data_IF_737144341314
#
_entry.id   IF_737144341314
#
_cell.length_a   1.000
_cell.length_b   1.000
_cell.length_c   1.000
_cell.angle_alpha   90.00
_cell.angle_beta   90.00
_cell.angle_gamma   90.00
#
_symmetry.space_group_name_H-M   'P 1'
#
loop_
_entity.id
_entity.type
_entity.pdbx_description
1 polymer ?
#
# COMPACT_ATOMS: atom_id res chain seq x y z
N UNK A 1 -22.15 10.45 -38.91
CA UNK A 1 -20.96 11.26 -39.19
C UNK A 1 -19.98 10.58 -39.38
N UNK A 2 -19.46 9.65 -39.93
CA UNK A 2 -17.94 9.49 -40.79
C UNK A 2 -16.77 10.04 -41.18
N UNK A 3 -16.06 9.94 -39.59
CA UNK A 3 -14.65 10.57 -40.40
C UNK A 3 -13.68 9.83 -40.95
N UNK A 4 -13.40 9.65 -42.33
CA UNK A 4 -12.45 8.83 -42.91
C UNK A 4 -11.21 9.28 -42.65
N UNK A 5 -10.25 8.29 -42.32
CA UNK A 5 -8.81 8.38 -42.32
C UNK A 5 -8.05 8.29 -44.21
N UNK A 6 -7.69 9.17 -44.15
CA UNK A 6 -6.64 9.17 -45.28
C UNK A 6 -5.35 8.74 -45.36
N UNK A 7 -5.05 7.73 -45.76
CA UNK A 7 -3.07 7.38 -46.11
C UNK A 7 -2.56 8.43 -47.49
N UNK A 8 -1.16 8.42 -47.03
CA UNK A 8 -0.12 8.88 -47.56
C UNK A 8 0.46 8.64 -47.38
N UNK A 9 1.17 7.30 -48.21
CA UNK A 9 2.51 6.67 -49.06
C UNK A 9 2.85 8.01 -49.93
N UNK A 10 4.69 7.37 -50.23
CA UNK A 10 5.25 7.70 -51.35
C UNK A 10 6.48 8.17 -50.99
N UNK A 11 7.47 7.51 -51.30
CA UNK A 11 8.76 7.03 -52.40
C UNK A 11 10.19 8.13 -51.51
N UNK A 12 11.24 7.59 -51.47
CA UNK A 12 11.90 6.60 -52.29
C UNK A 12 12.84 7.23 -53.16
N UNK A 13 14.28 7.11 -52.93
CA UNK A 13 15.06 6.74 -53.96
C UNK A 13 16.47 6.72 -53.53
N UNK A 14 17.18 5.60 -54.66
CA UNK A 14 18.17 4.78 -54.27
C UNK A 14 19.31 5.47 -54.70
N UNK A 15 20.77 4.68 -54.21
CA UNK A 15 22.20 4.60 -55.09
C UNK A 15 22.90 5.33 -54.88
N UNK A 16 24.30 4.60 -54.16
CA UNK A 16 25.41 4.51 -55.61
C UNK A 16 26.62 3.73 -54.75
N UNK A 17 27.36 2.93 -54.89
CA UNK A 17 28.01 2.74 -54.72
C UNK A 17 29.52 3.04 -54.46
N UNK A 18 30.32 2.88 -53.59
CA UNK A 18 31.69 2.92 -53.29
C UNK A 18 32.22 1.67 -52.50
N UNK A 19 33.09 0.77 -52.90
CA UNK A 19 34.19 -0.39 -52.76
C UNK A 19 35.60 0.25 -52.33
N UNK A 20 35.81 0.29 -50.81
CA UNK A 20 37.07 0.63 -50.95
C UNK A 20 37.22 -0.56 -49.56
N UNK A 21 37.81 -1.43 -49.19
CA UNK A 21 38.41 -2.59 -48.68
C UNK A 21 39.38 -2.10 -47.99
N UNK A 22 38.88 -2.35 -46.35
CA UNK A 22 39.89 -2.58 -44.84
C UNK A 22 39.54 -3.32 -44.53
N UNK A 23 40.49 -4.40 -44.66
CA UNK A 23 40.14 -5.64 -43.48
C UNK A 23 40.80 -5.08 -41.95
N UNK A 24 40.24 -5.56 -41.30
CA UNK A 24 40.77 -5.70 -40.13
C UNK A 24 40.22 -4.63 -38.42
N UNK A 25 39.49 -5.79 -37.90
CA UNK A 25 38.79 -5.12 -36.79
C UNK A 25 37.00 -5.23 -36.80
N UNK A 26 36.61 -6.52 -36.90
CA UNK A 26 35.17 -6.81 -36.20
C UNK A 26 35.14 -6.58 -35.10
N UNK A 27 34.59 -5.65 -34.56
CA UNK A 27 34.22 -5.45 -33.05
C UNK A 27 33.31 -6.47 -32.86
N UNK A 28 34.31 -7.39 -31.89
CA UNK A 28 33.50 -8.55 -30.75
C UNK A 28 31.76 -7.75 -31.28
N UNK A 29 30.68 -8.72 -31.67
CA UNK A 29 29.11 -8.48 -31.37
C UNK A 29 28.89 -8.52 -30.05
N UNK A 30 29.02 -7.07 -29.13
CA UNK A 30 28.21 -7.52 -27.90
C UNK A 30 27.24 -8.53 -27.95
N UNK A 31 27.69 -9.70 -27.07
CA UNK A 31 26.80 -10.77 -26.68
C UNK A 31 25.84 -9.94 -26.47
N UNK A 32 24.33 -10.51 -27.61
CA UNK A 32 23.17 -9.66 -27.23
C UNK A 32 22.67 -10.70 -25.66
N UNK A 33 22.64 -9.85 -24.77
CA UNK A 33 22.13 -10.36 -23.61
C UNK A 33 20.83 -11.06 -23.41
N UNK A 34 20.80 -12.26 -23.56
CA UNK A 34 19.64 -12.83 -23.57
C UNK A 34 18.64 -12.18 -22.52
N UNK A 35 17.69 -12.19 -22.98
CA UNK A 35 16.51 -11.35 -22.19
C UNK A 35 16.67 -12.02 -20.68
N UNK A 36 16.40 -11.49 -19.42
CA UNK A 36 17.05 -11.74 -18.11
C UNK A 36 15.95 -12.75 -17.95
N UNK A 37 15.82 -13.85 -17.83
CA UNK A 37 14.40 -14.52 -17.39
C UNK A 37 13.80 -13.85 -16.10
N UNK A 38 12.93 -13.53 -16.46
CA UNK A 38 12.08 -12.97 -15.22
C UNK A 38 11.61 -13.85 -14.39
N UNK A 39 12.10 -13.17 -12.87
CA UNK A 39 12.09 -13.96 -11.57
C UNK A 39 10.60 -14.45 -11.18
N UNK A 40 10.39 -15.49 -11.03
CA UNK A 40 9.07 -16.02 -10.28
C UNK A 40 8.55 -15.07 -9.11
N UNK A 41 9.41 -14.29 -8.36
CA UNK A 41 8.75 -12.97 -7.45
C UNK A 41 8.14 -11.92 -8.48
N UNK A 42 8.96 -11.88 -9.59
CA UNK A 42 8.67 -10.28 -10.40
C UNK A 42 7.08 -10.79 -11.23
N UNK A 43 6.82 -11.96 -11.57
CA UNK A 43 5.78 -12.57 -12.33
C UNK A 43 4.60 -12.85 -11.33
N UNK A 44 4.71 -12.91 -10.48
CA UNK A 44 3.68 -13.08 -8.87
C UNK A 44 2.97 -11.64 -8.86
N UNK A 45 4.34 -10.90 -8.74
CA UNK A 45 4.04 -9.17 -7.84
C UNK A 45 2.80 -8.84 -9.92
N UNK A 46 3.66 -8.58 -10.80
CA UNK A 46 2.98 -8.60 -12.29
C UNK A 46 1.34 -8.84 -12.28
N UNK A 47 1.22 -10.35 -11.68
CA UNK A 47 -0.13 -11.17 -12.19
C UNK A 47 -0.66 -10.68 -10.77
N UNK A 48 -0.52 -10.34 -9.54
CA UNK A 48 -1.36 -9.50 -8.69
C UNK A 48 -1.67 -8.57 -8.42
N UNK A 49 -0.53 -7.40 -9.07
CA UNK A 49 -1.25 -5.83 -8.92
C UNK A 49 -1.74 -5.36 -10.15
N UNK A 50 -1.42 -6.43 -11.64
CA UNK A 50 -2.02 -5.66 -12.84
C UNK A 50 -2.97 -7.09 -13.72
N UNK A 51 -2.77 -8.02 -13.49
CA UNK A 51 -3.56 -8.52 -14.37
C UNK A 51 -5.04 -9.60 -13.67
N UNK A 52 -4.59 -9.97 -12.49
CA UNK A 52 -5.68 -10.30 -11.70
C UNK A 52 -7.01 -9.55 -10.88
N UNK A 53 -7.71 -9.62 -11.45
CA UNK A 53 -9.00 -8.62 -10.99
C UNK A 53 -9.46 -9.30 -9.98
N UNK A 54 -9.66 -10.87 -9.49
CA UNK A 54 -9.87 -11.81 -8.33
C UNK A 54 -8.91 -11.31 -7.50
N UNK A 55 -7.77 -11.95 -7.72
CA UNK A 55 -6.47 -11.25 -6.55
C UNK A 55 -6.95 -10.22 -6.11
N UNK A 56 -7.35 -9.27 -6.54
CA UNK A 56 -7.97 -8.00 -5.93
C UNK A 56 -8.77 -8.01 -4.80
N UNK A 57 -9.55 -9.06 -4.70
CA UNK A 57 -10.09 -9.84 -3.28
C UNK A 57 -9.18 -10.32 -2.27
N UNK A 58 -8.24 -11.12 -2.51
CA UNK A 58 -7.72 -11.96 -2.38
C UNK A 58 -5.88 -11.39 -1.22
N UNK A 59 -6.06 -9.83 -1.95
CA UNK A 59 -5.06 -8.87 -1.41
C UNK A 59 -3.91 -8.66 -2.57
N UNK A 60 -3.03 -8.03 -2.73
CA UNK A 60 -1.89 -7.85 -3.37
C UNK A 60 -0.57 -8.83 -3.12
N UNK A 61 0.05 -9.70 -3.83
CA UNK A 61 1.24 -10.18 -3.34
C UNK A 61 2.32 -9.25 -2.92
N UNK A 62 2.18 -8.44 -2.14
CA UNK A 62 3.38 -7.74 -1.46
C UNK A 62 4.41 -8.21 -1.40
N UNK A 63 4.77 -9.64 -0.59
CA UNK A 63 5.64 -10.23 -0.26
C UNK A 63 6.49 -10.68 -1.66
N UNK A 64 5.42 -10.88 -2.78
CA UNK A 64 6.18 -10.76 -3.59
C UNK A 64 7.72 -9.42 -4.39
N UNK A 65 5.99 -8.43 -4.33
CA UNK A 65 6.67 -7.20 -4.52
C UNK A 65 8.00 -6.53 -3.78
N UNK A 66 7.88 -7.12 -2.24
CA UNK A 66 9.20 -7.26 -1.41
C UNK A 66 10.68 -8.01 -1.84
N UNK A 67 10.83 -8.80 -2.27
CA UNK A 67 11.53 -9.76 -2.82
C UNK A 67 12.06 -9.14 -3.56
N UNK A 68 12.11 -8.21 -4.81
CA UNK A 68 12.49 -7.79 -6.05
C UNK A 68 13.78 -6.87 -5.28
N UNK A 69 15.02 -6.84 -6.48
CA UNK A 69 16.13 -6.49 -6.27
C UNK A 69 16.90 -6.05 -7.72
N UNK A 70 17.26 -5.31 -7.61
CA UNK A 70 17.98 -4.62 -8.69
C UNK A 70 17.27 -4.16 -10.28
N UNK A 71 17.26 -4.65 -10.90
CA UNK A 71 16.78 -4.03 -12.40
C UNK A 71 14.95 -4.53 -12.38
N UNK A 72 14.06 -5.98 -11.89
CA UNK A 72 13.46 -6.17 -11.61
C UNK A 72 12.60 -4.78 -10.55
N UNK A 73 13.35 -4.52 -9.41
CA UNK A 73 12.96 -3.78 -8.06
C UNK A 73 12.61 -2.45 -9.09
N UNK A 74 13.52 -1.84 -9.89
CA UNK A 74 13.39 -0.71 -10.46
C UNK A 74 12.23 -0.51 -11.43
N UNK A 75 12.43 -1.43 -12.56
CA UNK A 75 10.89 -1.97 -13.45
C UNK A 75 9.74 -1.75 -12.42
N UNK A 76 9.65 -2.97 -11.74
CA UNK A 76 8.26 -2.64 -10.85
C UNK A 76 7.92 -1.51 -10.21
N UNK A 77 8.92 -0.20 -9.87
CA UNK A 77 8.43 1.09 -9.67
C UNK A 77 8.47 1.86 -10.31
N UNK A 78 9.10 1.31 -11.21
CA UNK A 78 8.48 2.33 -12.71
C UNK A 78 6.65 2.02 -13.24
N UNK A 79 6.30 0.80 -13.07
CA UNK A 79 5.18 0.33 -12.94
C UNK A 79 4.29 0.86 -12.69
N UNK A 80 4.71 0.77 -11.31
CA UNK A 80 3.61 1.55 -10.00
C UNK A 80 3.54 2.87 -10.03
N UNK A 81 4.28 3.80 -10.38
CA UNK A 81 4.63 5.18 -10.76
C UNK A 81 3.59 5.33 -11.26
N UNK A 82 3.55 4.72 -12.58
CA UNK A 82 2.68 5.06 -13.93
C UNK A 82 1.21 4.76 -13.59
N UNK A 83 1.16 3.77 -12.69
CA UNK A 83 -0.07 3.31 -12.02
C UNK A 83 -1.54 4.12 -11.01
N UNK A 84 0.02 5.41 -10.66
CA UNK A 84 -0.74 6.19 -9.79
C UNK A 84 -2.07 7.20 -10.77
N UNK A 85 -3.30 7.24 -9.30
CA UNK A 85 -3.12 7.77 -8.20
C UNK A 85 -4.12 5.79 -7.57
N UNK A 86 -3.81 4.71 -8.41
CA UNK A 86 -4.97 3.87 -8.20
C UNK A 86 -3.90 3.26 -6.95
N UNK A 87 -5.27 2.80 -6.05
CA UNK A 87 -4.33 2.13 -4.19
C UNK A 87 -3.42 1.45 -4.42
N UNK A 88 -3.48 0.15 -5.71
CA UNK A 88 -2.05 -0.61 -6.08
C UNK A 88 -0.84 0.36 -6.27
N UNK A 89 -0.71 0.99 -7.21
CA UNK A 89 0.43 1.45 -6.85
C UNK A 89 0.62 2.30 -5.75
N UNK A 90 0.25 2.97 -4.92
CA UNK A 90 0.33 3.61 -3.98
C UNK A 90 0.60 2.89 -2.71
N UNK A 91 0.09 1.62 -2.25
CA UNK A 91 0.54 0.47 -1.22
C UNK A 91 1.77 -0.14 -2.02
N UNK A 92 2.28 -0.41 -3.68
CA UNK A 92 3.21 -0.87 -3.67
C UNK A 92 4.35 -0.17 -3.31
N UNK A 93 4.37 0.73 -3.96
CA UNK A 93 5.57 2.42 -3.72
C UNK A 93 5.48 2.20 -2.69
N UNK A 94 4.83 2.28 -1.64
CA UNK A 94 4.91 2.09 0.28
C UNK A 94 5.79 1.30 0.74
N UNK A 95 5.77 -0.25 0.07
CA UNK A 95 6.09 -1.90 0.20
C UNK A 95 7.59 -1.21 -0.30
N UNK A 96 7.66 -1.15 -1.50
CA UNK A 96 9.06 -0.75 -2.45
C UNK A 96 9.86 0.27 -1.57
N UNK A 97 9.45 1.26 -0.38
CA UNK A 97 9.66 2.16 0.51
C UNK A 97 10.85 3.21 -0.90
N UNK A 98 9.75 3.81 -2.11
CA UNK A 98 9.91 4.45 -3.15
C UNK A 98 10.44 5.66 -2.66
N UNK A 99 11.99 6.32 -2.15
CA UNK A 99 12.33 7.63 -2.49
C UNK A 99 12.10 8.62 -3.48
N UNK A 100 11.87 7.96 -4.99
CA UNK A 100 11.50 8.47 -5.76
C UNK A 100 9.87 8.88 -6.35
N UNK A 101 9.06 8.30 -5.43
CA UNK A 101 8.08 8.76 -5.70
C UNK A 101 7.50 9.16 -4.45
N UNK A 102 7.61 9.51 -3.43
CA UNK A 102 8.04 10.73 -2.22
C UNK A 102 7.12 11.78 -2.29
N UNK A 103 7.64 12.33 -3.60
CA UNK A 103 7.63 13.61 -3.98
C UNK A 103 5.40 13.78 -4.61
N UNK A 104 5.66 13.00 -5.26
CA UNK A 104 4.38 12.68 -5.98
C UNK A 104 3.19 12.00 -5.01
N UNK A 105 3.59 11.06 -4.14
CA UNK A 105 2.53 10.93 -3.43
C UNK A 105 2.20 11.91 -2.12
N UNK A 106 3.31 12.61 -1.55
CA UNK A 106 2.91 13.70 -0.52
C UNK A 106 1.84 14.69 -1.85
N UNK A 107 2.20 14.95 -2.89
CA UNK A 107 1.01 15.62 -3.36
C UNK A 107 -0.24 15.43 -3.72
N UNK A 108 -0.89 13.70 -3.65
CA UNK A 108 -1.86 13.57 -3.68
C UNK A 108 -2.65 13.09 -2.45
N UNK A 109 -1.42 13.01 -1.28
CA UNK A 109 -2.04 13.26 0.10
C UNK A 109 -2.26 14.69 0.23
N UNK A 110 -2.05 15.57 -0.03
CA UNK A 110 -2.35 16.75 0.40
C UNK A 110 -3.94 17.21 -0.48
N UNK A 111 -3.80 16.51 -1.35
CA UNK A 111 -5.24 17.04 -2.48
C UNK A 111 -6.51 15.91 -2.21
N UNK A 112 -6.28 15.29 -1.29
CA UNK A 112 -6.59 14.35 -0.59
C UNK A 112 -7.39 15.03 0.39
N UNK A 113 -6.26 15.25 1.48
CA UNK A 113 -7.07 16.16 3.12
C UNK A 113 -7.23 17.06 2.54
N UNK A 114 -7.47 17.97 1.84
CA UNK A 114 -8.53 19.19 1.04
C UNK A 114 -9.59 19.15 0.45
N UNK A 115 -9.52 17.65 -0.09
CA UNK A 115 -10.89 16.93 -0.77
C UNK A 115 -11.78 16.70 0.70
N UNK A 116 -11.30 15.92 1.54
CA UNK A 116 -11.48 15.31 2.71
C UNK A 116 -12.25 16.54 3.76
N UNK A 117 -11.76 17.88 3.99
CA UNK A 117 -11.84 18.84 4.19
C UNK A 117 -13.18 20.19 3.87
N UNK A 118 -13.45 19.92 2.36
CA UNK A 118 -14.27 20.36 1.17
C UNK A 118 -15.22 19.16 1.32
N UNK A 119 -15.50 17.69 1.69
CA UNK A 119 -16.33 16.87 1.77
C UNK A 119 -16.92 16.64 2.59
N UNK A 120 -16.57 17.30 3.94
CA UNK A 120 -17.47 17.12 5.29
C UNK A 120 -18.06 18.33 4.68
N UNK A 121 -18.35 18.88 3.84
CA UNK A 121 -19.38 19.53 3.68
C UNK A 121 -20.43 18.80 2.04
N UNK A 122 -20.09 18.03 1.91
CA UNK A 122 -20.59 16.83 0.76
C UNK A 122 -20.86 15.54 1.27
N UNK A 123 -21.72 14.81 1.80
CA UNK A 123 -22.04 13.21 1.48
C UNK A 123 -21.26 12.75 0.38
N UNK A 124 -20.54 12.92 -0.67
CA UNK A 124 -20.68 12.28 -1.72
C UNK A 124 -19.41 11.18 -2.62
N UNK A 125 -18.49 10.60 -1.16
CA UNK A 125 -17.35 9.80 -2.18
C UNK A 125 -16.92 9.24 -1.13
N UNK A 126 -17.39 8.15 -1.02
CA UNK A 126 -17.05 6.77 -0.19
C UNK A 126 -15.66 6.37 -0.70
N UNK A 127 -14.90 7.20 -1.66
CA UNK A 127 -13.64 6.90 -1.97
C UNK A 127 -12.46 7.26 -1.25
N UNK A 128 -12.91 8.79 -0.86
CA UNK A 128 -11.57 9.42 -0.56
C UNK A 128 -10.76 9.52 0.24
N UNK A 129 -11.41 8.86 1.66
CA UNK A 129 -10.82 8.22 3.35
C UNK A 129 -10.27 7.34 2.68
N UNK A 130 -10.40 6.45 2.02
CA UNK A 130 -9.13 4.72 2.14
C UNK A 130 -8.20 5.18 0.80
N UNK A 131 -8.47 6.06 0.20
CA UNK A 131 -7.05 6.85 -0.78
C UNK A 131 -5.81 7.52 0.65
N UNK A 132 -6.73 8.66 1.41
CA UNK A 132 -5.62 8.75 2.44
C UNK A 132 -4.77 8.16 3.24
N UNK A 133 -5.67 6.89 3.82
CA UNK A 133 -5.34 6.12 4.72
C UNK A 133 -4.05 4.95 4.07
N UNK A 134 -4.62 4.58 2.60
CA UNK A 134 -3.25 4.44 2.10
C UNK A 134 -2.12 5.04 1.79
N UNK A 135 -2.38 6.36 1.37
CA UNK A 135 -1.55 7.25 0.98
C UNK A 135 -0.28 7.79 2.19
N UNK A 136 -1.24 7.74 3.78
CA UNK A 136 -0.72 8.07 4.74
C UNK A 136 0.19 6.92 5.25
N UNK A 137 -0.44 5.67 5.08
CA UNK A 137 0.69 4.10 5.25
C UNK A 137 1.54 3.91 4.12
N UNK A 138 1.82 4.71 3.00
CA UNK A 138 3.34 4.05 2.03
C UNK A 138 3.96 5.27 2.62
N UNK A 139 3.49 6.58 3.17
CA UNK A 139 4.38 7.65 3.35
C UNK A 139 5.31 7.31 4.46
N UNK A 140 4.36 6.67 5.41
CA UNK A 140 5.42 6.28 6.41
C UNK A 140 6.21 5.11 6.53
N UNK A 141 5.88 4.38 5.52
CA UNK A 141 6.43 3.26 5.28
C UNK A 141 7.63 3.85 4.42
N UNK A 142 7.51 4.75 3.53
CA UNK A 142 8.98 5.92 3.22
C UNK A 142 10.14 6.29 4.02
N UNK A 143 9.41 7.64 4.82
CA UNK A 143 10.29 8.08 5.51
C UNK A 143 8.83 8.33 6.84
N UNK A 144 8.94 7.82 7.73
CA UNK A 144 8.11 8.11 9.17
C UNK A 144 8.52 9.38 9.24
N UNK A 145 6.93 9.77 9.57
CA UNK A 145 6.75 11.41 10.33
C UNK A 145 5.20 11.10 10.67
N UNK A 146 5.16 11.40 12.43
CA UNK A 146 4.26 11.76 13.19
C UNK A 146 2.62 12.49 12.41
N UNK A 147 3.14 13.27 11.18
CA UNK A 147 1.73 14.03 10.14
C UNK A 147 1.02 12.44 9.65
N UNK A 148 1.56 11.48 9.29
CA UNK A 148 0.95 10.52 8.60
C UNK A 148 0.31 9.69 9.20
N UNK A 149 0.29 9.15 10.67
CA UNK A 149 -0.79 8.16 11.40
C UNK A 149 -1.60 9.58 11.64
N UNK A 150 -1.40 11.02 12.23
CA UNK A 150 -2.25 11.43 12.62
C UNK A 150 -3.52 11.51 11.81
N UNK A 151 -3.75 11.64 10.00
CA UNK A 151 -4.52 11.73 9.44
C UNK A 151 -5.63 10.56 9.61
N UNK A 152 -4.64 9.12 9.95
CA UNK A 152 -5.35 7.99 9.60
C UNK A 152 -6.03 7.79 11.33
N UNK A 153 -5.69 8.09 11.66
CA UNK A 153 -6.19 8.17 13.77
C UNK A 153 -7.22 9.05 13.60
N UNK A 154 -7.55 10.67 12.87
CA UNK A 154 -8.50 11.62 12.47
C UNK A 154 -9.55 10.63 11.83
N UNK A 155 -9.22 9.75 10.79
CA UNK A 155 -10.36 8.43 9.66
C UNK A 155 -10.80 8.09 10.71
N UNK A 156 -9.94 7.56 12.22
CA UNK A 156 -10.54 6.27 12.96
C UNK A 156 -11.58 6.70 13.97
N UNK A 157 -10.81 8.22 14.23
CA UNK A 157 -11.99 8.55 15.38
C UNK A 157 -13.23 9.24 14.42
N UNK A 158 -13.23 9.94 13.38
CA UNK A 158 -14.09 10.78 13.02
C UNK A 158 -14.85 10.12 11.95
N UNK A 159 -14.94 9.31 11.05
CA UNK A 159 -15.46 8.70 9.95
C UNK A 159 -16.48 7.91 10.44
N UNK A 160 -17.58 8.28 9.65
CA UNK A 160 -19.59 7.96 9.84
C UNK A 160 -19.46 6.32 9.80
N UNK A 161 -18.44 5.81 8.07
CA UNK A 161 -18.97 4.71 8.03
C UNK A 161 -17.82 3.42 8.62
N UNK A 162 -18.39 2.64 9.37
CA UNK A 162 -17.63 1.89 10.35
C UNK A 162 -16.52 1.09 9.09
N UNK A 163 -16.65 1.15 8.13
CA UNK A 163 -15.60 0.36 7.15
C UNK A 163 -14.04 1.40 6.99
N UNK A 164 -15.00 2.29 7.11
CA UNK A 164 -13.80 3.35 7.33
C UNK A 164 -12.58 3.25 8.45
N UNK A 165 -13.64 3.04 9.63
CA UNK A 165 -12.40 2.97 10.73
C UNK A 165 -11.70 2.09 11.09
N UNK A 166 -12.58 0.75 10.43
CA UNK A 166 -12.18 -0.65 10.04
C UNK A 166 -10.68 -0.23 9.90
N UNK A 167 -10.80 -0.11 8.45
CA UNK A 167 -9.71 0.43 7.48
C UNK A 167 -8.43 0.73 7.96
N UNK A 168 -8.64 1.82 8.43
CA UNK A 168 -8.03 3.01 9.56
C UNK A 168 -7.29 2.34 10.95
N UNK A 169 -8.09 1.38 11.37
CA UNK A 169 -7.66 0.92 12.52
C UNK A 169 -6.81 -0.73 12.32
N UNK A 170 -6.87 -1.08 10.60
CA UNK A 170 -6.21 -2.05 10.19
C UNK A 170 -4.83 -1.54 9.52
N UNK A 171 -4.64 -0.31 8.76
CA UNK A 171 -3.64 -0.11 8.45
C UNK A 171 -2.44 0.93 9.53
N UNK A 172 -2.87 0.72 10.76
CA UNK A 172 -2.33 1.32 11.68
C UNK A 172 -1.76 0.53 12.77
N UNK A 173 -1.59 -0.66 12.15
CA UNK A 173 -1.32 -2.13 12.83
C UNK A 173 0.30 -2.09 12.92
N UNK A 174 0.86 -2.08 12.33
CA UNK A 174 2.78 -1.43 12.41
C UNK A 174 2.74 -0.73 12.18
N UNK A 175 2.43 0.63 12.48
CA UNK A 175 2.65 1.96 12.84
C UNK A 175 3.03 2.18 14.39
N UNK A 176 4.25 2.26 14.58
CA UNK A 176 5.11 2.17 16.08
C UNK A 176 5.27 3.71 16.34
N UNK A 177 3.99 4.29 16.98
CA UNK A 177 3.76 5.62 17.83
C UNK A 177 2.80 5.52 18.57
N UNK A 178 3.26 6.06 19.63
CA UNK A 178 2.77 6.37 20.58
C UNK A 178 1.11 6.94 20.54
N UNK A 179 0.53 7.82 19.89
CA UNK A 179 -0.47 8.44 19.66
C UNK A 179 -1.10 7.29 18.34
N UNK A 180 -0.56 6.64 17.67
CA UNK A 180 -1.62 5.04 17.15
C UNK A 180 -1.85 4.70 18.23
N UNK A 181 -0.65 4.35 19.71
CA UNK A 181 -1.06 3.31 20.28
C UNK A 181 -2.65 3.58 21.13
N UNK A 182 -2.45 5.32 21.51
CA UNK A 182 -3.45 5.41 22.29
C UNK A 182 -4.76 5.79 21.27
N UNK A 183 -5.05 6.11 20.23
CA UNK A 183 -5.96 6.00 19.32
C UNK A 183 -6.78 4.41 19.15
N UNK A 184 -6.26 3.53 19.01
CA UNK A 184 -6.04 1.94 18.79
C UNK A 184 -6.81 1.69 20.46
N UNK A 185 -6.41 2.14 21.43
CA UNK A 185 -6.96 1.97 22.85
C UNK A 185 -8.23 3.01 22.70
N UNK A 186 -8.59 3.50 22.34
CA UNK A 186 -9.59 4.19 22.40
C UNK A 186 -10.54 3.47 21.71
N UNK A 187 -10.00 2.96 20.39
CA UNK A 187 -10.86 2.16 19.39
C UNK A 187 -11.65 0.63 19.90
N UNK A 188 -10.60 0.00 21.10
CA UNK A 188 -11.41 -0.66 21.81
C UNK A 188 -12.58 -0.39 21.82
N UNK A 189 -13.05 0.24 21.98
CA UNK A 189 -15.05 0.94 22.45
C UNK A 189 -15.90 1.57 21.95
N UNK A 190 -15.25 1.12 20.18
CA UNK A 190 -15.97 1.26 19.04
C UNK A 190 -17.37 0.68 18.95
N UNK A 191 -18.67 1.56 18.62
CA UNK A 191 -19.24 0.52 18.67
C UNK A 191 -19.56 -0.83 17.80
N UNK A 192 -18.55 -0.80 16.50
CA UNK A 192 -18.44 -1.78 15.43
C UNK A 192 -17.21 -2.72 15.70
N UNK A 193 -17.67 -3.80 16.16
CA UNK A 193 -17.06 -5.48 16.59
C UNK A 193 -15.63 -5.29 15.66
N UNK A 194 -15.59 -4.94 14.34
CA UNK A 194 -14.59 -4.96 13.26
C UNK A 194 -13.74 -3.95 13.76
N UNK A 195 -13.90 -3.16 14.09
CA UNK A 195 -13.03 -2.02 14.67
C UNK A 195 -12.41 -2.20 16.22
N UNK A 196 -12.93 -2.71 16.38
CA UNK A 196 -12.30 -3.29 18.07
C UNK A 196 -11.34 -4.26 17.58
N UNK A 197 -11.92 -5.47 16.91
CA UNK A 197 -11.17 -6.52 16.49
C UNK A 197 -9.49 -6.05 15.84
N UNK A 198 -9.41 -5.04 14.48
CA UNK A 198 -8.06 -4.38 14.43
C UNK A 198 -7.52 -3.60 15.42
N UNK A 199 -8.34 -2.86 16.33
CA UNK A 199 -7.49 -2.21 16.92
C UNK A 199 -6.80 -3.16 18.52
N UNK A 200 -7.41 -4.12 18.37
CA UNK A 200 -7.12 -5.03 19.17
C UNK A 200 -5.82 -5.81 18.91
N UNK A 201 -5.61 -6.21 17.40
CA UNK A 201 -4.83 -7.00 16.85
C UNK A 201 -3.70 -5.88 16.44
N UNK A 202 -3.74 -4.72 16.46
CA UNK A 202 -2.97 -3.18 15.99
C UNK A 202 -2.09 -3.45 17.14
N UNK A 203 -2.57 -2.95 18.71
CA UNK A 203 -1.94 -2.96 19.93
C UNK A 203 -1.21 -4.10 20.13
N UNK A 204 -1.65 -5.44 19.90
CA UNK A 204 -0.57 -6.57 20.08
C UNK A 204 0.52 -6.60 19.78
N UNK A 205 0.58 -6.38 17.97
CA UNK A 205 1.45 -6.34 17.23
C UNK A 205 2.24 -5.18 17.01
N UNK A 206 2.34 -3.85 17.55
CA UNK A 206 3.53 -2.90 18.35
C UNK A 206 3.58 -3.20 18.91
N UNK A 207 3.22 -4.16 20.20
CA UNK A 207 4.35 -4.08 21.54
C UNK A 207 4.49 -6.00 21.15
N UNK A 208 4.82 -6.33 19.73
CA UNK A 208 5.68 -7.36 19.73
C UNK A 208 5.35 -8.78 19.83
N UNK A 209 3.61 -9.02 20.60
CA UNK A 209 3.16 -10.02 20.62
C UNK A 209 2.52 -10.73 19.15
N UNK A 210 2.33 -12.26 19.44
CA UNK A 210 1.90 -12.79 18.17
C UNK A 210 0.79 -12.57 17.81
N UNK A 211 0.29 -11.80 16.94
CA UNK A 211 -1.27 -11.50 16.56
C UNK A 211 -2.22 -12.65 15.82
N UNK A 212 -1.45 -13.75 15.13
CA UNK A 212 -1.90 -15.14 14.32
C UNK A 212 -2.24 -16.29 15.79
N UNK A 213 -1.68 -16.37 16.68
CA UNK A 213 -1.49 -17.43 18.28
C UNK A 213 -3.23 -17.78 18.73
N UNK A 214 -3.57 -18.64 18.83
CA UNK A 214 -4.82 -18.94 19.37
C UNK A 214 -4.99 -18.04 21.10
N UNK A 215 -4.31 -17.61 21.41
CA UNK A 215 -4.86 -16.84 22.77
C UNK A 215 -4.90 -14.88 22.13
N UNK A 216 -3.90 -14.42 21.18
CA UNK A 216 -4.60 -13.42 20.29
C UNK A 216 -5.64 -13.78 19.61
N UNK A 217 -6.47 -14.89 19.13
CA UNK A 217 -7.79 -15.05 18.38
C UNK A 217 -8.32 -14.93 19.39
N UNK A 218 -8.17 -15.38 20.75
CA UNK A 218 -9.36 -15.76 21.50
C UNK A 218 -9.38 -14.31 22.28
N UNK A 219 -8.68 -13.26 22.73
CA UNK A 219 -8.61 -12.11 23.02
C UNK A 219 -9.49 -10.68 21.82
N UNK A 220 -9.17 -11.03 20.58
CA UNK A 220 -9.30 -10.37 20.08
C UNK A 220 -10.78 -10.57 19.65
N UNK A 221 -11.03 -12.18 19.15
CA UNK A 221 -12.97 -12.50 19.06
C UNK A 221 -13.48 -12.18 20.30
N UNK A 222 -13.12 -11.83 21.58
CA UNK A 222 -13.97 -11.59 23.12
C UNK A 222 -14.45 -10.12 22.61
N UNK A 223 -12.82 -9.24 22.43
CA UNK A 223 -13.67 -7.79 22.08
C UNK A 223 -14.22 -7.39 20.85
N UNK A 224 -14.07 -8.27 19.98
CA UNK A 224 -15.41 -8.27 18.91
C UNK A 224 -16.44 -8.31 19.50
N UNK A 225 -17.29 -9.14 20.17
CA UNK A 225 -18.37 -9.96 21.31
C UNK A 225 -19.69 -8.09 21.18
N UNK A 226 -21.13 -8.38 20.74
CA UNK A 226 -21.49 -7.54 21.11
C UNK A 226 -22.34 -8.09 22.71
N UNK A 227 -21.96 -8.96 23.76
CA UNK A 227 -21.46 -9.51 25.02
C UNK A 227 -20.80 -8.27 25.49
N UNK A 228 -21.51 -7.29 26.31
CA UNK A 228 -20.33 -6.36 26.94
C UNK A 228 -20.03 -6.91 28.44
N UNK A 229 -20.59 -8.17 28.91
CA UNK A 229 -18.91 -8.83 30.01
C UNK A 229 -17.95 -9.53 29.34
N UNK A 230 -18.57 -9.77 28.18
CA UNK A 230 -17.52 -10.86 27.08
C UNK A 230 -16.45 -9.73 26.50
N UNK A 231 -17.18 -8.45 26.63
CA UNK A 231 -15.98 -7.56 25.47
C UNK A 231 -14.99 -6.63 26.22
N UNK A 232 -15.42 -6.71 27.91
CA UNK A 232 -14.64 -5.81 29.01
C UNK A 232 -14.02 -6.93 29.34
N UNK A 233 -14.10 -8.42 29.10
CA UNK A 233 -12.90 -9.08 29.35
C UNK A 233 -12.00 -9.44 28.50
N UNK A 234 -12.50 -9.32 27.21
CA UNK A 234 -11.74 -9.24 25.57
C UNK A 234 -10.18 -8.21 26.38
N UNK A 235 -11.18 -6.89 26.66
CA UNK A 235 -10.16 -5.34 26.86
C UNK A 235 -9.62 -5.43 27.74
N UNK A 236 -9.70 -6.04 29.03
CA UNK A 236 -8.73 -6.45 29.78
C UNK A 236 -7.98 -7.19 29.69
N UNK A 237 -8.34 -8.12 29.42
CA UNK A 237 -6.93 -9.09 28.44
C UNK A 237 -5.94 -8.39 27.85
N UNK A 238 -6.42 -7.96 26.43
CA UNK A 238 -5.69 -7.13 25.78
C UNK A 238 -4.74 -5.90 26.81
N UNK A 239 -5.06 -5.04 27.23
CA UNK A 239 -4.42 -4.43 28.10
C UNK A 239 -3.39 -4.94 29.04
N UNK A 240 -4.09 -6.45 29.76
CA UNK A 240 -3.22 -6.92 30.31
C UNK A 240 -1.97 -7.67 29.72
N UNK A 241 -1.74 -7.84 28.75
CA UNK A 241 -0.88 -8.23 27.61
C UNK A 241 0.13 -7.81 27.51
N UNK A 242 -0.27 -6.18 27.14
CA UNK A 242 0.69 -5.07 26.33
C UNK A 242 1.13 -4.50 27.71
N UNK A 243 0.91 -4.48 29.21
CA UNK A 243 0.70 -3.88 30.19
C UNK A 243 2.32 -3.73 30.12
N UNK A 244 2.91 -2.64 30.40
CA UNK A 244 4.85 -2.59 30.54
C UNK A 244 5.25 -2.91 29.63
N UNK A 245 5.25 -3.30 27.96
CA UNK A 245 5.74 -3.80 27.03
C UNK A 245 6.02 -2.55 26.71
N UNK A 246 7.41 -1.99 25.89
CA UNK A 246 7.75 -1.53 25.36
C UNK A 246 7.13 -1.46 23.78
N UNK A 247 6.82 -0.34 23.19
CA UNK A 247 6.59 -0.52 21.34
C UNK A 247 8.39 -1.21 20.83
N UNK A 248 7.46 -2.33 20.19
CA UNK A 248 8.49 -2.87 19.84
C UNK A 248 9.14 -1.69 18.34
N UNK A 249 10.81 -2.31 18.64
CA UNK A 249 11.65 -1.43 17.36
C UNK A 249 11.25 -2.05 16.25
N UNK A 250 11.36 -1.30 15.24
CA UNK A 250 10.63 -1.30 13.49
C UNK A 250 11.39 -2.29 12.91
#
# INVERSE_FOLDING_TARGET
MRVRYVHKTLWGVAALAGVLGLAGLVPELASAQEPSKTSAAFERFRFSFFEDTDSARQGLDTGALAQLAGEERTRAEDMLIRYLPDSRGIIGLGVLRSRRAEPGLVGLFEAERLAQGASKLRRDSDWLPYRLIFLAKALWQIRPNPRWPAAVIDVLASADEPIQRQTAAEELYDVRDPATVRALMTALDDPEGLVRHHAARGLLAIHGLPVDSDDAAHMTYRVMSDDAARREGGKRDILAAIAGRPIAAP
#
